data_IF_931584282286
#
_entry.id   IF_931584282286
#
_cell.length_a   1.000
_cell.length_b   1.000
_cell.length_c   1.000
_cell.angle_alpha   90.00
_cell.angle_beta   90.00
_cell.angle_gamma   90.00
#
_symmetry.space_group_name_H-M   'P 1'
#
loop_
_entity.id
_entity.type
_entity.pdbx_description
1 polymer ?
#
# COMPACT_ATOMS: atom_id res chain seq x y z
N UNK A 1 -17.80 -16.11 3.30
CA UNK A 1 -17.15 -14.30 2.68
C UNK A 1 -15.81 -14.87 2.88
N UNK A 2 -14.80 -14.49 2.06
CA UNK A 2 -13.06 -14.38 2.92
C UNK A 2 -13.28 -13.48 4.07
N UNK A 3 -13.39 -12.28 3.64
CA UNK A 3 -13.73 -11.24 5.00
C UNK A 3 -14.61 -10.94 4.93
N UNK A 4 -15.06 -9.91 5.88
CA UNK A 4 -16.32 -8.85 5.79
C UNK A 4 -15.83 -7.37 4.97
N UNK A 5 -16.65 -7.07 4.27
CA UNK A 5 -16.05 -5.53 3.23
C UNK A 5 -16.51 -4.67 4.57
N UNK A 6 -16.86 -4.73 5.37
CA UNK A 6 -16.73 -3.45 6.16
C UNK A 6 -15.83 -3.48 7.13
N UNK A 7 -14.97 -4.53 7.59
CA UNK A 7 -13.67 -4.83 7.82
C UNK A 7 -12.60 -4.10 7.17
N UNK A 8 -12.88 -4.71 5.71
CA UNK A 8 -11.73 -4.56 5.31
C UNK A 8 -12.04 -2.77 4.28
N UNK A 9 -12.39 -2.46 4.49
CA UNK A 9 -12.67 -0.74 4.30
C UNK A 9 -12.15 -0.09 5.20
N UNK A 10 -12.39 -0.37 6.64
CA UNK A 10 -12.14 0.11 7.45
C UNK A 10 -10.09 -0.12 7.25
N UNK A 11 -9.69 -1.13 7.12
CA UNK A 11 -8.42 -1.08 7.22
C UNK A 11 -7.44 -0.57 5.73
N UNK A 12 -8.27 -0.26 5.16
CA UNK A 12 -8.26 0.53 3.66
C UNK A 12 -8.12 1.69 4.49
N UNK A 13 -9.06 2.43 4.80
CA UNK A 13 -9.19 3.82 5.34
C UNK A 13 -7.58 4.13 6.37
N UNK A 14 -7.56 3.22 7.25
CA UNK A 14 -6.28 3.76 7.96
C UNK A 14 -5.19 3.19 7.13
N UNK A 15 -4.96 2.10 6.54
CA UNK A 15 -3.92 2.31 6.22
C UNK A 15 -3.40 2.88 4.78
N UNK A 16 -4.22 3.51 4.25
CA UNK A 16 -4.33 4.57 2.33
C UNK A 16 -4.61 5.59 2.44
N UNK A 17 -6.10 5.70 3.32
CA UNK A 17 -6.54 6.65 2.69
C UNK A 17 -6.09 8.10 4.04
N UNK A 18 -6.45 7.72 5.04
CA UNK A 18 -5.79 8.55 6.44
C UNK A 18 -4.44 9.33 5.60
N UNK A 19 -3.81 8.45 5.81
CA UNK A 19 -1.91 8.55 5.51
C UNK A 19 -1.78 9.37 3.42
N UNK A 20 -2.14 9.21 2.54
CA UNK A 20 -2.15 9.58 1.47
C UNK A 20 -3.26 9.92 0.30
N UNK A 21 -4.82 10.19 0.97
CA UNK A 21 -5.20 11.16 0.44
C UNK A 21 -5.32 12.93 0.53
N UNK A 22 -5.55 13.43 -0.08
CA UNK A 22 -5.07 15.24 -0.09
C UNK A 22 -3.87 15.01 0.19
N UNK A 23 -2.73 14.11 -0.11
CA UNK A 23 -1.00 15.07 0.75
C UNK A 23 -0.44 14.77 -0.38
N UNK A 24 0.73 15.38 -0.23
CA UNK A 24 1.69 15.86 -0.67
C UNK A 24 2.85 14.56 -0.69
N UNK A 25 2.95 13.73 -0.92
CA UNK A 25 4.14 12.01 -0.49
C UNK A 25 5.35 12.74 0.19
N UNK A 26 6.19 13.47 -0.67
CA UNK A 26 7.58 13.54 0.01
C UNK A 26 7.00 14.21 0.91
N UNK A 27 6.36 15.46 1.26
CA UNK A 27 6.22 16.25 2.44
C UNK A 27 5.69 16.03 3.56
N UNK A 28 4.29 15.52 2.72
CA UNK A 28 3.40 15.04 4.48
C UNK A 28 3.72 13.84 5.07
N UNK A 29 3.95 12.88 4.23
CA UNK A 29 4.05 11.08 4.51
C UNK A 29 5.68 10.99 4.99
N UNK A 30 5.43 10.87 6.58
CA UNK A 30 7.27 10.81 6.45
C UNK A 30 7.78 9.68 6.18
N UNK A 31 7.26 8.70 5.52
CA UNK A 31 8.00 7.35 5.32
C UNK A 31 8.91 7.86 3.65
N UNK A 32 7.98 8.87 2.72
CA UNK A 32 8.80 9.31 1.61
C UNK A 32 9.51 10.65 1.88
N UNK A 33 10.25 10.62 2.98
CA UNK A 33 11.16 11.78 2.97
C UNK A 33 12.61 10.96 2.81
N UNK A 34 12.59 9.99 3.10
CA UNK A 34 13.91 9.15 2.68
C UNK A 34 13.92 8.40 1.31
N UNK A 35 12.78 7.89 0.89
CA UNK A 35 12.40 7.12 -0.34
C UNK A 35 11.57 7.49 -1.54
N UNK A 36 11.90 7.75 -2.58
CA UNK A 36 11.46 8.09 -3.81
C UNK A 36 9.93 7.81 -3.97
N UNK A 37 9.41 8.68 -4.17
CA UNK A 37 7.81 8.32 -4.07
C UNK A 37 7.41 7.88 -5.70
N UNK A 38 7.70 6.52 -6.00
CA UNK A 38 7.21 6.10 -7.20
C UNK A 38 6.39 5.13 -6.92
N UNK A 39 5.38 5.03 -8.11
CA UNK A 39 4.42 4.12 -8.01
C UNK A 39 4.39 2.63 -7.68
N UNK A 40 6.02 2.19 -7.71
CA UNK A 40 6.26 1.08 -7.25
C UNK A 40 6.23 1.23 -5.24
N UNK A 41 7.68 2.24 -4.85
CA UNK A 41 7.32 2.55 -3.78
C UNK A 41 6.09 2.63 -2.70
N UNK A 42 4.79 3.11 -3.59
CA UNK A 42 3.89 3.53 -3.01
C UNK A 42 3.01 2.62 -3.03
N UNK A 43 3.04 1.26 -4.01
CA UNK A 43 2.86 -0.53 -3.86
C UNK A 43 3.22 -0.76 -2.72
N UNK A 44 4.56 -0.75 -2.28
CA UNK A 44 5.28 -1.37 -1.29
C UNK A 44 4.58 -1.04 -0.10
N UNK A 45 4.85 0.47 0.21
CA UNK A 45 4.12 1.52 1.40
C UNK A 45 3.03 0.89 1.70
N UNK A 46 1.81 0.89 0.77
CA UNK A 46 0.60 0.05 0.97
C UNK A 46 0.56 -1.29 1.80
N UNK A 47 1.50 -1.99 0.93
CA UNK A 47 1.54 -3.50 1.34
C UNK A 47 1.79 -3.62 2.67
N UNK A 48 3.02 -3.09 2.84
CA UNK A 48 3.51 -2.81 4.54
C UNK A 48 2.60 -2.39 5.57
N UNK A 49 1.72 -1.55 5.12
CA UNK A 49 0.71 -1.17 6.20
C UNK A 49 -0.50 -1.82 6.32
N UNK A 50 -1.25 -2.38 5.01
CA UNK A 50 -1.75 -3.68 5.27
C UNK A 50 -1.94 -4.62 5.68
N UNK A 51 -0.30 -4.69 5.50
CA UNK A 51 0.34 -6.55 6.18
C UNK A 51 0.06 -6.46 7.95
N UNK A 52 0.28 -5.07 8.03
CA UNK A 52 0.23 -4.75 9.84
C UNK A 52 -1.39 -4.84 10.40
N UNK A 53 -2.17 -4.84 9.35
CA UNK A 53 -3.82 -4.52 10.08
C UNK A 53 -4.28 -5.56 9.45
N UNK A 54 -4.18 -6.32 8.59
CA UNK A 54 -4.61 -7.90 8.18
C UNK A 54 -4.89 -9.02 9.05
N UNK A 55 -4.91 -9.71 9.18
CA UNK A 55 -4.75 -10.95 9.73
C UNK A 55 -3.84 -11.19 8.97
N UNK A 56 -2.85 -12.61 9.50
CA UNK A 56 -2.12 -12.85 8.91
C UNK A 56 -2.46 -13.49 7.59
N UNK A 57 -1.53 -13.85 6.49
CA UNK A 57 -1.40 -14.64 5.14
C UNK A 57 -3.28 -14.37 4.56
N UNK A 58 -3.87 -13.55 4.77
CA UNK A 58 -5.21 -12.55 4.18
C UNK A 58 -4.71 -12.14 2.60
N UNK A 59 -3.45 -10.91 3.11
CA UNK A 59 -3.33 -9.88 1.67
C UNK A 59 -2.83 -10.45 0.92
N UNK A 60 -3.05 -10.54 -0.75
CA UNK A 60 -2.95 -11.60 -1.50
C UNK A 60 -1.92 -10.36 -2.55
N UNK A 61 -2.44 -9.28 -2.86
CA UNK A 61 -1.97 -8.19 -3.84
C UNK A 61 -2.22 -7.07 -3.80
N UNK A 62 -1.43 -6.16 -3.77
CA UNK A 62 -2.12 -4.82 -3.80
C UNK A 62 -1.47 -4.33 -5.39
N UNK A 63 -2.42 -3.56 -5.97
CA UNK A 63 -2.08 -3.14 -7.16
C UNK A 63 -2.40 -1.39 -7.00
N UNK A 64 -1.31 -0.62 -7.86
CA UNK A 64 -1.55 0.85 -8.18
C UNK A 64 -1.92 1.28 -8.95
N UNK A 65 -2.32 1.86 -9.34
CA UNK A 65 -2.94 2.57 -10.63
C UNK A 65 -2.35 4.01 -10.60
N UNK A 66 -1.85 4.42 -11.09
CA UNK A 66 -0.96 5.96 -11.08
C UNK A 66 -1.66 6.44 -12.47
N UNK A 67 -2.07 6.03 -13.36
CA UNK A 67 -2.56 6.83 -14.73
C UNK A 67 -2.79 5.26 -15.43
N UNK A 68 -4.03 5.42 -16.35
CA UNK A 68 -4.42 4.74 -17.02
C UNK A 68 -3.72 3.70 -17.95
N UNK A 69 -2.12 4.37 -17.93
CA UNK A 69 -1.34 3.34 -18.81
C UNK A 69 0.02 3.09 -17.56
N UNK A 70 -0.10 3.38 -16.36
CA UNK A 70 0.70 2.91 -15.25
C UNK A 70 0.06 2.60 -14.31
N UNK A 71 0.34 1.37 -14.00
CA UNK A 71 0.01 -0.10 -13.28
C UNK A 71 1.34 -0.47 -12.48
N UNK A 72 1.23 -0.38 -11.25
CA UNK A 72 1.82 -1.46 -10.19
C UNK A 72 1.37 -2.50 -10.04
N UNK A 73 2.09 -3.55 -9.76
CA UNK A 73 1.54 -4.70 -8.62
C UNK A 73 2.65 -5.31 -7.75
N UNK A 74 2.15 -5.26 -6.70
CA UNK A 74 3.19 -6.07 -6.00
C UNK A 74 2.40 -6.61 -4.90
N UNK A 75 3.28 -8.14 -4.17
CA UNK A 75 2.70 -9.58 -3.72
C UNK A 75 4.00 -9.46 -2.54
N UNK A 76 4.46 -8.84 -1.98
CA UNK A 76 5.36 -9.19 -1.12
C UNK A 76 6.29 -10.15 -1.29
N UNK A 77 7.16 -9.93 -2.44
CA UNK A 77 7.72 -11.36 -2.72
C UNK A 77 8.90 -10.65 -2.00
N UNK A 78 9.91 -11.75 -1.56
CA UNK A 78 11.00 -11.74 -0.44
C UNK A 78 12.27 -11.56 -1.82
N UNK A 79 12.60 -10.16 -2.19
CA UNK A 79 14.11 -9.82 -2.66
C UNK A 79 15.31 -10.48 -1.65
N UNK A 80 15.47 -11.79 -2.22
CA UNK A 80 16.39 -12.68 -1.75
C UNK A 80 17.72 -12.02 -2.84
N UNK A 81 18.46 -10.76 -1.74
CA UNK A 81 19.73 -10.46 -2.49
C UNK A 81 20.75 -11.38 -1.59
N UNK A 82 21.28 -12.32 -3.19
CA UNK A 82 22.82 -13.37 -3.05
C UNK A 82 23.85 -12.95 -2.86
#
# INVERSE_FOLDING_TARGET
>A
MVMNLTDLKEFMQAAIMEPLDHKNLDKDVPYFSEVVSTTENVAVFIWDRLQQLLPPGLLYKVEVQETEQNIVVYKGEEILVK
#
